data_IF_110529637243
#
_entry.id   IF_110529637243
#
_cell.length_a   1.000
_cell.length_b   1.000
_cell.length_c   1.000
_cell.angle_alpha   90.00
_cell.angle_beta   90.00
_cell.angle_gamma   90.00
#
_symmetry.space_group_name_H-M   'P 1'
#
loop_
_entity.id
_entity.type
_entity.pdbx_description
1 polymer ?
#
# COMPACT_ATOMS: atom_id res chain seq x y z
N UNK A 1 -33.91 24.62 12.82
CA UNK A 1 -35.42 24.31 12.83
C UNK A 1 -35.37 23.57 13.99
N UNK A 2 -36.20 23.31 15.06
CA UNK A 2 -36.57 22.78 16.06
C UNK A 2 -37.87 21.30 15.65
N UNK A 3 -36.90 20.32 15.57
CA UNK A 3 -38.09 19.37 15.02
C UNK A 3 -39.38 18.81 16.04
N UNK A 4 -38.98 19.36 17.10
CA UNK A 4 -40.31 18.96 17.52
C UNK A 4 -41.51 20.27 17.77
N UNK A 5 -41.18 21.57 17.70
CA UNK A 5 -41.51 21.93 17.23
C UNK A 5 -42.54 22.41 15.44
N UNK A 6 -41.61 21.54 14.67
CA UNK A 6 -42.58 21.07 13.25
C UNK A 6 -43.57 20.07 13.42
N UNK A 7 -43.73 19.19 14.76
CA UNK A 7 -44.71 18.04 14.74
C UNK A 7 -45.46 18.49 15.30
N UNK A 8 -45.86 19.74 15.88
CA UNK A 8 -46.76 20.24 16.57
C UNK A 8 -47.88 20.80 15.35
N UNK A 9 -47.11 21.34 14.52
CA UNK A 9 -48.09 21.95 13.18
C UNK A 9 -49.09 20.70 12.14
N UNK A 10 -48.64 19.66 12.80
CA UNK A 10 -49.28 18.45 11.93
C UNK A 10 -50.62 18.56 11.18
N UNK A 11 -51.59 19.41 11.87
CA UNK A 11 -53.09 19.39 11.85
C UNK A 11 -52.96 20.80 11.32
N UNK A 12 -51.97 21.65 11.29
CA UNK A 12 -51.83 23.29 10.29
C UNK A 12 -51.02 23.65 8.77
N UNK A 13 -50.63 22.30 8.51
CA UNK A 13 -50.08 22.30 7.33
C UNK A 13 -50.96 21.54 6.55
N UNK A 14 -51.23 22.49 5.12
CA UNK A 14 -52.11 22.18 3.82
C UNK A 14 -52.31 20.40 3.65
N UNK A 15 -53.25 20.02 3.13
CA UNK A 15 -53.37 18.78 3.26
C UNK A 15 -52.75 18.50 1.72
N UNK A 16 -52.11 16.98 2.03
CA UNK A 16 -51.36 16.38 0.91
C UNK A 16 -51.96 16.16 -0.63
N UNK A 17 -51.24 16.49 -1.42
CA UNK A 17 -51.50 16.00 -2.89
C UNK A 17 -51.98 14.62 -3.02
N UNK A 18 -53.18 14.32 -3.07
CA UNK A 18 -53.23 12.58 -3.52
C UNK A 18 -53.00 12.11 -5.23
N UNK A 19 -52.37 11.16 -4.83
CA UNK A 19 -52.26 10.51 -6.45
C UNK A 19 -52.55 9.31 -6.47
N UNK A 20 -52.75 8.58 -7.51
CA UNK A 20 -53.10 6.95 -7.82
C UNK A 20 -54.66 6.69 -6.83
N UNK A 21 -55.59 7.35 -7.36
CA UNK A 21 -57.21 7.07 -6.27
C UNK A 21 -57.22 7.13 -5.10
N UNK A 22 -55.91 8.18 -4.50
CA UNK A 22 -55.95 8.30 -2.97
C UNK A 22 -54.83 6.91 -2.55
N UNK A 23 -54.10 5.95 -2.99
CA UNK A 23 -53.14 5.06 -2.74
C UNK A 23 -51.74 5.63 -2.49
N UNK A 24 -51.46 7.35 -2.80
CA UNK A 24 -50.04 7.43 -2.35
C UNK A 24 -50.89 8.79 -2.16
N UNK A 25 -49.54 9.75 -1.15
CA UNK A 25 -49.41 11.08 -0.90
C UNK A 25 -48.09 11.77 -1.25
N UNK A 26 -48.26 13.25 -1.68
CA UNK A 26 -47.00 13.78 -1.98
C UNK A 26 -46.61 14.44 -0.59
N UNK A 27 -45.08 14.45 -0.43
CA UNK A 27 -45.01 15.37 0.98
C UNK A 27 -44.26 15.99 0.56
N UNK A 28 -44.11 17.22 1.57
CA UNK A 28 -43.07 18.61 1.58
C UNK A 28 -42.27 18.54 2.57
N UNK A 29 -42.30 17.34 3.12
CA UNK A 29 -41.08 16.92 4.58
C UNK A 29 -39.89 17.97 4.77
N UNK A 30 -39.34 18.14 5.68
CA UNK A 30 -37.95 18.16 5.48
C UNK A 30 -37.09 17.40 5.43
N UNK A 31 -36.10 16.92 4.54
CA UNK A 31 -35.16 16.00 4.20
C UNK A 31 -34.03 16.63 4.68
N UNK A 32 -33.66 17.12 5.43
CA UNK A 32 -32.51 17.66 5.58
C UNK A 32 -31.44 16.27 6.14
N UNK A 33 -31.77 15.65 6.67
CA UNK A 33 -31.00 14.33 7.33
C UNK A 33 -29.89 13.39 5.92
N UNK A 34 -30.67 13.74 4.98
CA UNK A 34 -30.02 13.43 3.77
C UNK A 34 -28.50 13.79 3.74
N UNK A 35 -28.37 15.19 4.48
CA UNK A 35 -27.07 15.60 4.14
C UNK A 35 -25.62 14.74 4.63
N UNK A 36 -26.20 13.75 5.46
CA UNK A 36 -25.26 12.96 5.90
C UNK A 36 -25.13 11.96 4.75
N UNK A 37 -25.57 11.56 3.96
CA UNK A 37 -24.82 10.60 3.07
C UNK A 37 -24.47 11.30 1.97
N UNK A 38 -24.72 13.19 1.74
CA UNK A 38 -23.88 13.98 0.65
C UNK A 38 -22.57 14.30 1.41
N UNK A 39 -22.87 14.46 2.50
CA UNK A 39 -21.62 14.93 3.06
C UNK A 39 -20.02 13.68 3.10
N UNK A 40 -21.13 12.19 3.27
CA UNK A 40 -20.09 11.40 3.21
C UNK A 40 -19.42 11.01 1.90
N UNK A 41 -20.15 11.21 0.90
CA UNK A 41 -19.65 10.94 -0.62
C UNK A 41 -18.52 12.51 -1.38
N UNK A 42 -18.89 13.33 0.06
CA UNK A 42 -18.08 14.71 -0.92
C UNK A 42 -16.65 14.24 0.00
N UNK A 43 -15.65 14.87 -0.59
CA UNK A 43 -14.05 14.66 -0.82
C UNK A 43 -13.27 15.51 -0.89
N UNK A 44 -12.22 15.78 -0.52
CA UNK A 44 -11.12 16.91 -0.29
C UNK A 44 -10.52 17.07 -2.33
N UNK A 45 -10.04 16.19 -2.49
CA UNK A 45 -9.56 15.90 -4.06
C UNK A 45 -9.25 14.41 -4.56
N UNK A 46 -9.60 14.70 -5.82
CA UNK A 46 -9.17 13.19 -6.63
C UNK A 46 -8.13 13.24 -6.78
N UNK A 47 -6.93 12.02 -6.61
CA UNK A 47 -5.51 11.83 -7.41
C UNK A 47 -5.65 10.68 -8.87
N UNK A 48 -5.23 10.71 -9.24
CA UNK A 48 -4.76 9.55 -10.27
C UNK A 48 -3.93 8.68 -9.61
N UNK A 49 -3.81 7.44 -9.98
CA UNK A 49 -3.25 6.74 -9.26
C UNK A 49 -3.50 5.15 -10.84
N UNK A 50 -2.85 4.30 -10.36
CA UNK A 50 -2.74 2.37 -10.80
C UNK A 50 -2.18 2.25 -9.84
N UNK A 51 -2.76 0.49 -9.92
CA UNK A 51 -1.91 -0.78 -8.94
C UNK A 51 -0.94 -1.37 -9.24
N UNK A 52 0.10 -1.02 -8.79
CA UNK A 52 1.38 -1.96 -9.50
C UNK A 52 1.29 -3.91 -8.98
N UNK A 53 0.29 -4.14 -9.74
CA UNK A 53 0.11 -5.58 -9.56
C UNK A 53 0.55 -6.01 -10.71
N UNK A 54 1.02 -7.75 -10.97
CA UNK A 54 0.89 -8.21 -11.88
C UNK A 54 -0.93 -9.14 -12.15
N UNK A 55 -1.76 -8.34 -12.97
CA UNK A 55 -2.84 -8.53 -13.61
C UNK A 55 -3.43 -8.03 -14.90
N UNK A 56 -2.34 -7.62 -15.64
CA UNK A 56 -2.49 -7.54 -16.84
C UNK A 56 -3.46 -6.39 -17.16
N UNK A 57 -4.26 -5.42 -15.77
CA UNK A 57 -5.38 -4.81 -16.09
C UNK A 57 -4.73 -3.07 -16.46
N UNK A 58 -3.68 -2.77 -15.87
CA UNK A 58 -3.21 -1.39 -16.20
C UNK A 58 -4.28 0.12 -15.98
N UNK A 59 -5.29 -0.29 -15.07
CA UNK A 59 -6.07 0.15 -14.93
C UNK A 59 -6.54 1.59 -14.19
N UNK A 60 -6.01 2.90 -14.56
CA UNK A 60 -6.40 3.98 -14.00
C UNK A 60 -6.93 4.53 -13.37
N UNK A 61 -7.53 4.81 -12.33
CA UNK A 61 -8.40 4.94 -10.51
C UNK A 61 -8.25 6.52 -10.22
N UNK A 62 -9.63 7.10 -9.83
CA UNK A 62 -9.62 8.21 -9.03
C UNK A 62 -9.58 7.39 -7.58
N UNK A 63 -8.36 7.82 -7.09
CA UNK A 63 -8.13 7.46 -5.48
C UNK A 63 -8.79 9.11 -4.97
N UNK A 64 -9.99 9.01 -4.02
CA UNK A 64 -10.33 9.71 -3.52
C UNK A 64 -10.16 9.93 -1.93
N UNK A 65 -9.31 11.42 -1.18
CA UNK A 65 -8.66 11.80 -0.23
C UNK A 65 -10.08 12.57 0.47
N UNK A 66 -10.10 12.42 1.67
CA UNK A 66 -11.12 13.31 2.50
C UNK A 66 -10.98 12.99 4.24
N UNK A 67 -10.63 14.09 4.41
CA UNK A 67 -10.34 14.95 5.51
C UNK A 67 -8.73 14.37 5.78
N UNK A 68 -8.08 14.60 5.06
CA UNK A 68 -6.52 14.41 4.57
C UNK A 68 -6.32 13.25 4.89
N UNK A 69 -6.80 11.97 4.72
CA UNK A 69 -7.13 10.61 4.43
C UNK A 69 -7.06 10.06 2.61
N UNK A 70 -6.76 8.82 2.46
CA UNK A 70 -7.24 8.31 1.76
C UNK A 70 -8.12 7.60 1.91
N UNK A 71 -9.59 7.43 1.39
CA UNK A 71 -10.87 6.79 1.94
C UNK A 71 -11.39 5.43 1.10
N UNK A 72 -11.47 5.87 -0.47
CA UNK A 72 -11.93 4.37 -1.02
C UNK A 72 -11.22 5.46 -2.80
N UNK A 73 -11.77 4.69 -3.85
CA UNK A 73 -11.31 4.55 -5.06
C UNK A 73 -12.33 3.92 -6.12
N UNK A 74 -12.47 4.61 -7.39
CA UNK A 74 -13.55 4.76 -8.20
C UNK A 74 -12.96 4.86 -9.65
N UNK A 75 -13.11 3.65 -10.44
CA UNK A 75 -12.34 3.66 -11.73
C UNK A 75 -12.24 5.11 -12.81
N UNK A 76 -11.11 5.93 -13.45
CA UNK A 76 -11.23 6.63 -14.49
C UNK A 76 -11.84 5.97 -15.84
N UNK A 77 -12.60 7.02 -16.09
CA UNK A 77 -13.05 6.52 -17.83
C UNK A 77 -12.59 7.76 -18.54
N UNK A 78 -11.48 8.07 -18.32
CA UNK A 78 -11.14 9.52 -19.53
C UNK A 78 -10.08 8.83 -20.36
N UNK A 79 -9.88 7.40 -20.53
CA UNK A 79 -9.14 6.79 -21.40
C UNK A 79 -9.17 7.73 -23.07
N UNK A 80 -7.94 8.02 -23.65
CA UNK A 80 -8.66 8.40 -24.83
C UNK A 80 -9.22 7.16 -25.83
N UNK A 81 -10.57 7.77 -26.36
CA UNK A 81 -11.72 7.08 -26.97
C UNK A 81 -10.38 6.17 -27.97
N UNK A 82 -11.29 4.66 -28.31
CA UNK A 82 -11.07 3.54 -29.64
C UNK A 82 -11.97 4.65 -30.62
N UNK A 83 -11.41 3.92 -31.69
CA UNK A 83 -12.24 3.86 -33.02
C UNK A 83 -13.95 4.15 -33.19
N UNK A 84 -14.40 5.33 -33.81
CA UNK A 84 -15.80 5.47 -34.23
C UNK A 84 -16.94 3.26 -33.95
N UNK A 85 -16.03 2.55 -34.74
CA UNK A 85 -16.70 1.27 -34.87
C UNK A 85 -16.58 0.47 -34.04
N UNK A 86 -15.50 0.56 -32.42
CA UNK A 86 -15.05 -0.35 -31.38
C UNK A 86 -15.79 0.38 -30.03
N UNK A 87 -16.08 -0.74 -28.65
CA UNK A 87 -16.43 -0.20 -27.52
C UNK A 87 -14.87 0.97 -26.82
N UNK A 88 -15.32 1.80 -26.33
CA UNK A 88 -14.03 1.78 -25.37
C UNK A 88 -13.48 1.05 -24.39
N UNK A 89 -12.22 1.51 -23.77
CA UNK A 89 -12.10 0.89 -22.79
C UNK A 89 -12.30 1.14 -21.19
N UNK A 90 -13.20 2.36 -21.22
CA UNK A 90 -13.66 2.65 -19.49
C UNK A 90 -14.85 1.83 -19.53
N UNK A 91 -15.22 1.39 -17.87
CA UNK A 91 -14.56 1.87 -16.98
C UNK A 91 -12.91 1.16 -16.43
N UNK A 92 -12.73 -0.02 -17.10
CA UNK A 92 -11.85 -1.57 -16.51
C UNK A 92 -11.88 -1.85 -15.23
N UNK A 93 -11.11 -1.92 -14.49
CA UNK A 93 -11.43 -1.84 -13.22
C UNK A 93 -11.73 -3.64 -13.06
N UNK A 94 -11.57 -4.05 -11.47
CA UNK A 94 -11.56 -5.40 -10.83
C UNK A 94 -12.06 -5.29 -9.48
N UNK A 95 -12.44 -6.33 -8.53
CA UNK A 95 -13.00 -6.40 -7.35
C UNK A 95 -11.77 -6.06 -6.39
N UNK A 96 -10.67 -6.74 -6.83
CA UNK A 96 -9.38 -6.75 -6.26
C UNK A 96 -8.85 -5.28 -6.28
N UNK A 97 -8.84 -4.15 -7.15
CA UNK A 97 -8.61 -3.36 -7.13
C UNK A 97 -9.49 -2.04 -6.67
N UNK A 98 -10.14 -2.23 -6.64
CA UNK A 98 -11.40 -1.65 -6.03
C UNK A 98 -11.67 -1.74 -4.17
N UNK A 99 -10.37 -2.68 -3.93
CA UNK A 99 -10.43 -3.16 -2.49
C UNK A 99 -8.82 -2.78 -1.60
N UNK A 100 -8.49 -1.81 -2.82
CA UNK A 100 -6.88 -1.37 -2.26
C UNK A 100 -6.45 -0.23 -1.48
N UNK A 101 -7.36 0.53 -1.07
CA UNK A 101 -7.75 1.45 -0.56
C UNK A 101 -7.44 1.00 1.61
N UNK A 102 -8.17 0.06 1.41
CA UNK A 102 -7.78 -1.23 2.78
C UNK A 102 -6.42 -1.17 3.12
N UNK A 103 -5.50 -1.26 1.96
CA UNK A 103 -4.14 -1.49 2.78
C UNK A 103 -3.49 -0.51 3.68
N UNK A 104 -3.99 0.74 3.18
CA UNK A 104 -3.40 2.36 3.48
C UNK A 104 -3.31 2.12 5.04
N UNK A 105 -4.03 1.37 6.02
CA UNK A 105 -4.51 1.94 7.31
C UNK A 105 -4.79 0.63 7.87
N UNK A 106 -4.79 -0.43 7.70
CA UNK A 106 -5.26 -2.12 7.88
C UNK A 106 -4.50 -2.02 9.19
N UNK A 107 -4.51 -3.38 9.95
CA UNK A 107 -3.92 -3.75 10.89
C UNK A 107 -2.76 -4.87 10.44
N UNK A 108 -2.79 -5.16 8.99
CA UNK A 108 -1.19 -5.41 8.31
C UNK A 108 -0.36 -4.33 7.88
N UNK A 109 -0.57 -3.12 7.88
CA UNK A 109 0.64 -2.19 7.56
C UNK A 109 1.73 -2.40 8.15
N UNK A 110 2.59 -2.63 7.35
CA UNK A 110 3.83 -2.58 7.49
C UNK A 110 4.45 -0.62 7.78
N UNK A 111 4.63 -0.32 8.89
CA UNK A 111 4.64 1.30 9.66
C UNK A 111 6.20 1.37 9.58
N UNK A 112 6.95 0.29 9.94
CA UNK A 112 8.50 0.60 10.43
C UNK A 112 9.34 -0.53 9.99
N UNK A 113 10.75 0.44 9.72
CA UNK A 113 11.61 -0.90 9.58
C UNK A 113 11.72 -2.02 10.41
N UNK A 114 11.54 -3.11 9.89
CA UNK A 114 11.64 -4.55 11.28
C UNK A 114 12.63 -5.55 10.93
N UNK A 115 13.72 -6.30 12.00
CA UNK A 115 14.54 -6.80 11.98
C UNK A 115 14.06 -8.27 13.08
N UNK A 116 14.84 -9.13 12.47
CA UNK A 116 14.51 -10.18 13.57
C UNK A 116 15.40 -10.19 14.69
N UNK A 117 14.91 -10.10 16.21
CA UNK A 117 15.39 -9.40 17.79
C UNK A 117 16.84 -10.22 17.14
N UNK A 118 17.00 -11.63 17.31
CA UNK A 118 18.31 -12.42 17.56
C UNK A 118 19.42 -11.58 16.47
N UNK A 119 18.96 -11.79 15.28
CA UNK A 119 19.95 -10.51 14.55
C UNK A 119 20.54 -9.56 15.10
N UNK A 120 19.83 -8.85 15.45
CA UNK A 120 19.65 -7.49 15.70
C UNK A 120 20.66 -7.10 17.34
N UNK A 121 20.61 -8.45 18.41
CA UNK A 121 21.34 -8.91 19.29
C UNK A 121 22.38 -8.98 19.08
N UNK A 122 22.78 -9.81 18.06
CA UNK A 122 24.13 -10.04 17.39
C UNK A 122 24.57 -8.93 16.54
N UNK A 123 24.05 -8.18 16.41
CA UNK A 123 24.53 -7.36 15.44
C UNK A 123 24.86 -6.14 16.38
N UNK A 124 24.25 -5.23 17.45
CA UNK A 124 24.58 -4.63 18.44
C UNK A 124 25.95 -4.90 19.01
N UNK A 125 25.83 -6.21 19.53
CA UNK A 125 26.86 -6.95 20.40
C UNK A 125 28.13 -7.18 19.55
N UNK A 126 28.26 -6.90 18.15
CA UNK A 126 29.07 -7.14 17.30
C UNK A 126 29.78 -5.37 17.01
N UNK A 127 28.99 -4.54 16.95
CA UNK A 127 29.38 -3.53 16.96
C UNK A 127 29.92 -2.81 18.20
N UNK A 128 29.69 -3.24 19.17
CA UNK A 128 30.60 -2.90 20.24
C UNK A 128 32.16 -3.09 20.40
N UNK A 129 32.33 -4.11 19.68
CA UNK A 129 33.63 -4.95 19.37
C UNK A 129 34.73 -4.31 18.46
N UNK A 130 33.62 -3.98 17.57
CA UNK A 130 34.00 -3.40 16.01
C UNK A 130 33.28 -2.03 15.09
N UNK A 131 34.00 -1.16 15.28
CA UNK A 131 33.95 0.03 14.47
C UNK A 131 33.22 -0.01 13.52
N UNK A 132 33.81 -0.81 12.27
CA UNK A 132 33.53 -1.20 11.13
C UNK A 132 32.69 -2.35 11.06
N UNK A 133 31.87 -1.51 10.77
CA UNK A 133 30.02 -2.33 10.29
C UNK A 133 30.52 -3.77 9.20
N UNK A 134 31.64 -3.84 8.52
CA UNK A 134 31.47 -5.04 7.14
C UNK A 134 32.55 -6.04 8.68
N UNK A 135 33.39 -5.66 9.26
CA UNK A 135 34.27 -6.42 10.37
C UNK A 135 32.89 -7.34 11.48
N UNK A 136 32.22 -6.06 11.41
CA UNK A 136 31.06 -6.54 12.77
C UNK A 136 30.27 -7.34 12.04
N UNK A 137 29.96 -7.64 10.61
CA UNK A 137 28.95 -8.74 10.31
C UNK A 137 29.93 -10.01 9.80
N UNK A 138 31.17 -9.41 9.11
CA UNK A 138 32.30 -10.53 9.36
C UNK A 138 32.08 -11.63 10.55
N UNK A 139 32.26 -10.77 11.74
CA UNK A 139 32.30 -11.61 13.06
C UNK A 139 31.12 -12.43 13.81
N UNK A 140 30.04 -12.08 12.64
CA UNK A 140 28.76 -13.20 13.28
C UNK A 140 28.73 -13.93 11.92
N UNK A 141 28.46 -13.77 10.56
CA UNK A 141 28.92 -14.48 9.61
C UNK A 141 29.68 -15.84 9.53
N UNK A 142 31.37 -15.74 9.67
CA UNK A 142 32.13 -16.73 9.97
C UNK A 142 31.78 -17.45 10.89
N UNK A 143 30.60 -17.24 12.05
CA UNK A 143 31.01 -18.14 12.96
C UNK A 143 29.16 -19.02 12.67
N UNK A 144 29.36 -20.41 13.09
CA UNK A 144 28.42 -21.18 12.62
C UNK A 144 27.27 -21.00 13.34
N UNK A 145 27.91 -21.30 14.66
CA UNK A 145 26.60 -20.97 15.60
C UNK A 145 25.72 -19.19 15.58
N UNK A 146 27.25 -18.29 15.72
CA UNK A 146 26.06 -16.86 15.89
C UNK A 146 24.78 -17.00 14.19
N UNK A 147 25.35 -18.07 13.38
CA UNK A 147 24.85 -17.55 11.92
C UNK A 147 23.72 -18.50 11.82
N UNK A 148 23.48 -19.88 12.78
CA UNK A 148 22.29 -20.61 13.14
C UNK A 148 21.30 -19.72 13.99
N UNK A 149 21.85 -19.14 14.87
CA UNK A 149 21.00 -18.36 15.59
C UNK A 149 19.54 -17.79 15.39
N UNK A 150 19.85 -16.64 14.40
CA UNK A 150 19.03 -16.08 13.82
C UNK A 150 18.37 -16.88 12.28
N UNK A 151 19.21 -17.57 12.08
CA UNK A 151 18.59 -18.35 10.50
C UNK A 151 17.35 -19.59 10.96
N UNK A 152 17.77 -20.29 12.53
CA UNK A 152 16.91 -21.48 12.40
C UNK A 152 15.50 -20.77 13.19
N UNK A 153 15.52 -19.42 12.96
CA UNK A 153 13.82 -18.82 13.85
C UNK A 153 13.41 -17.53 12.21
N UNK A 154 13.96 -17.99 11.54
CA UNK A 154 12.66 -17.53 10.27
C UNK A 154 12.13 -18.17 10.20
N UNK A 155 10.49 -16.90 9.79
CA UNK A 155 8.97 -18.03 10.32
C UNK A 155 8.51 -18.06 11.66
N UNK A 156 9.49 -18.02 12.34
CA UNK A 156 8.75 -18.09 13.81
C UNK A 156 8.65 -17.28 14.88
N UNK A 157 8.41 -15.96 14.05
CA UNK A 157 7.60 -14.49 15.00
C UNK A 157 9.25 -13.79 15.66
N UNK A 158 9.08 -12.98 16.25
CA UNK A 158 10.09 -11.96 17.18
C UNK A 158 10.76 -11.08 16.18
N UNK A 159 9.88 -10.70 15.27
CA UNK A 159 10.14 -9.66 14.65
C UNK A 159 10.16 -8.07 15.73
N UNK A 160 11.16 -7.31 16.12
CA UNK A 160 11.43 -5.97 16.45
C UNK A 160 11.66 -5.32 15.61
N UNK A 161 10.91 -3.69 16.18
CA UNK A 161 10.87 -2.46 15.26
C UNK A 161 12.50 -2.09 14.89
N UNK A 162 12.83 -1.65 14.11
CA UNK A 162 14.30 -0.92 13.82
C UNK A 162 14.06 0.37 13.50
N UNK A 163 15.24 1.62 13.51
CA UNK A 163 15.28 2.75 12.47
C UNK A 163 16.01 2.63 11.06
N UNK A 164 15.44 3.15 10.21
CA UNK A 164 16.43 2.70 8.79
C UNK A 164 17.97 3.12 8.64
N UNK A 165 18.70 4.05 9.33
CA UNK A 165 20.22 3.94 9.77
C UNK A 165 20.70 2.90 10.19
N UNK A 166 20.42 1.88 10.99
CA UNK A 166 20.78 0.45 11.35
C UNK A 166 20.11 -0.42 10.29
N UNK A 167 19.03 -0.26 9.79
CA UNK A 167 19.22 -1.43 8.76
C UNK A 167 19.95 -1.30 7.55
N UNK A 168 19.73 0.35 7.04
CA UNK A 168 21.25 0.70 6.37
C UNK A 168 22.21 0.33 6.41
N UNK A 169 22.84 0.50 7.73
CA UNK A 169 24.12 0.11 7.38
C UNK A 169 24.34 -1.35 7.64
N UNK A 170 23.32 -2.27 8.42
CA UNK A 170 23.43 -4.00 7.84
C UNK A 170 23.28 -4.20 6.59
N UNK A 171 22.84 -3.90 5.70
CA UNK A 171 22.62 -4.51 4.53
C UNK A 171 23.55 -4.27 3.77
N UNK A 172 23.90 -2.88 3.93
CA UNK A 172 25.55 -2.51 2.95
C UNK A 172 26.51 -2.87 3.71
N UNK A 173 27.02 -3.38 5.01
CA UNK A 173 27.62 -4.41 5.32
C UNK A 173 27.94 -5.95 5.37
N UNK A 174 26.53 -6.06 4.96
CA UNK A 174 26.15 -7.35 4.14
C UNK A 174 26.69 -7.92 2.83
N UNK A 175 26.04 -6.57 2.30
CA UNK A 175 26.86 -6.51 0.69
C UNK A 175 28.53 -6.33 0.22
N UNK A 176 28.66 -5.65 1.13
CA UNK A 176 30.26 -5.66 0.82
C UNK A 176 30.88 -6.70 1.50
N UNK A 177 30.62 -7.22 2.49
CA UNK A 177 31.43 -8.50 2.88
C UNK A 177 30.86 -9.46 1.77
N UNK A 178 30.23 -10.36 1.30
CA UNK A 178 29.68 -11.11 0.89
C UNK A 178 30.68 -10.62 -0.90
N UNK A 179 30.18 -9.40 -1.23
CA UNK A 179 31.13 -9.00 -2.70
C UNK A 179 32.47 -9.31 -2.73
N UNK A 180 33.04 -8.53 -1.64
CA UNK A 180 34.64 -8.99 -0.99
C UNK A 180 35.10 -10.39 -1.04
N UNK A 181 34.53 -11.25 -0.15
CA UNK A 181 34.94 -12.29 0.15
C UNK A 181 34.49 -13.56 -0.59
N UNK A 182 33.44 -13.30 -1.71
CA UNK A 182 32.14 -14.56 -2.17
C UNK A 182 32.20 -14.13 -3.97
N UNK A 183 32.95 -12.97 -4.53
CA UNK A 183 32.40 -11.94 -5.29
C UNK A 183 30.85 -11.25 -5.21
N UNK A 184 30.76 -10.40 -5.96
CA UNK A 184 29.47 -9.62 -5.77
C UNK A 184 28.15 -10.42 -6.68
N UNK A 185 27.88 -11.19 -7.59
CA UNK A 185 27.04 -12.44 -8.13
C UNK A 185 26.45 -13.39 -7.19
N UNK A 186 27.17 -13.29 -5.90
CA UNK A 186 26.74 -14.01 -4.84
C UNK A 186 25.46 -12.83 -3.85
N UNK A 187 25.53 -11.44 -4.40
CA UNK A 187 24.69 -10.75 -4.15
C UNK A 187 22.98 -10.65 -5.28
N UNK A 188 22.38 -11.35 -4.65
CA UNK A 188 21.22 -12.04 -5.71
C UNK A 188 19.75 -10.69 -5.14
N UNK A 189 19.05 -10.30 -6.24
CA UNK A 189 17.45 -9.75 -5.87
C UNK A 189 16.65 -9.95 -6.98
N UNK A 190 15.27 -10.26 -6.16
CA UNK A 190 14.20 -10.86 -7.19
C UNK A 190 13.18 -10.04 -7.29
N UNK A 191 12.77 -9.30 -8.11
CA UNK A 191 12.34 -8.65 -8.40
C UNK A 191 11.10 -9.11 -9.87
N UNK A 192 9.99 -8.89 -10.12
CA UNK A 192 9.31 -9.46 -11.07
C UNK A 192 8.52 -8.43 -11.57
N UNK A 193 8.53 -8.98 -13.02
CA UNK A 193 7.25 -7.86 -14.53
C UNK A 193 7.27 -6.24 -14.14
N UNK A 194 8.71 -5.88 -14.65
CA UNK A 194 8.68 -4.04 -14.74
C UNK A 194 7.64 -3.32 -15.12
N UNK A 195 6.65 -4.15 -16.07
CA UNK A 195 5.40 -3.37 -16.62
C UNK A 195 4.49 -2.63 -15.20
N UNK A 196 4.31 -3.45 -14.52
CA UNK A 196 3.32 -3.05 -13.38
C UNK A 196 3.57 -1.84 -12.73
N UNK A 197 5.09 -1.53 -12.22
CA UNK A 197 5.75 -0.09 -11.71
C UNK A 197 7.22 -0.07 -11.91
N UNK A 198 7.27 0.09 -13.26
CA UNK A 198 8.33 0.38 -13.82
C UNK A 198 9.62 1.03 -12.94
N UNK A 199 9.59 2.09 -12.03
CA UNK A 199 10.67 2.42 -11.51
C UNK A 199 11.03 1.86 -10.10
N UNK A 200 9.89 1.43 -9.50
CA UNK A 200 9.89 0.42 -8.36
C UNK A 200 10.86 -0.52 -8.84
N UNK A 201 10.31 -1.17 -9.81
CA UNK A 201 11.55 -2.65 -10.39
C UNK A 201 12.89 -1.89 -10.46
N UNK A 202 12.90 -0.37 -11.40
CA UNK A 202 14.35 -0.16 -11.64
C UNK A 202 15.00 -0.12 -10.43
N UNK A 203 14.35 0.45 -9.09
CA UNK A 203 15.07 0.82 -8.20
C UNK A 203 16.40 -0.04 -7.69
N UNK A 204 15.74 -1.60 -7.60
CA UNK A 204 16.86 -2.47 -6.73
C UNK A 204 17.17 -3.10 -7.81
N UNK A 205 16.92 -3.08 -8.85
CA UNK A 205 17.89 -3.97 -10.34
C UNK A 205 19.22 -2.81 -10.78
N UNK A 206 18.51 -1.37 -10.95
CA UNK A 206 19.94 -0.49 -11.14
C UNK A 206 21.25 -0.61 -9.85
N UNK A 207 20.49 -0.85 -8.51
CA UNK A 207 21.47 -0.80 -7.26
C UNK A 207 22.26 -2.30 -7.41
N UNK A 208 21.73 -3.12 -7.41
CA UNK A 208 22.19 -4.52 -8.12
C UNK A 208 23.39 -4.60 -9.12
N UNK A 209 22.59 -3.99 -10.44
CA UNK A 209 23.43 -3.77 -11.94
C UNK A 209 25.12 -3.29 -11.41
N UNK A 210 25.03 -2.48 -10.73
CA UNK A 210 26.04 -0.91 -10.50
C UNK A 210 27.36 -1.79 -9.13
N UNK A 211 26.24 -2.69 -8.52
CA UNK A 211 27.56 -3.67 -7.64
C UNK A 211 27.85 -5.00 -8.09
N UNK A 212 27.54 -4.88 -9.33
CA UNK A 212 27.47 -6.55 -10.04
C UNK A 212 26.82 -7.45 -9.38
N UNK A 213 25.74 -7.27 -8.71
CA UNK A 213 24.86 -8.42 -8.36
C UNK A 213 23.85 -8.56 -9.76
N UNK A 214 23.29 -10.58 -8.76
CA UNK A 214 22.24 -11.07 -10.20
C UNK A 214 21.19 -10.60 -10.15
N UNK A 215 20.61 -9.67 -11.03
CA UNK A 215 18.99 -9.62 -10.75
C UNK A 215 18.36 -10.81 -11.50
N UNK A 216 17.47 -11.59 -10.69
CA UNK A 216 16.58 -12.29 -11.29
C UNK A 216 14.86 -12.25 -11.61
N UNK A 217 14.64 -12.75 -12.21
CA UNK A 217 13.31 -12.79 -13.01
C UNK A 217 12.25 -13.89 -13.01
N UNK A 218 11.45 -13.98 -13.15
CA UNK A 218 9.92 -15.49 -12.72
C UNK A 218 10.80 -16.75 -14.06
N UNK A 219 11.87 -15.85 -15.15
CA UNK A 219 12.17 -17.45 -15.81
C UNK A 219 13.37 -17.26 -15.60
N UNK A 220 14.45 -17.47 -14.77
CA UNK A 220 15.52 -17.91 -14.18
C UNK A 220 15.24 -19.08 -13.04
#
# INVERSE_FOLDING_TARGET
MSHVLDKLTFFTNKAPETFSNGHGITTDENRDWERAYRGRWAHDKIVRSTHGVNCTGSCSWKIYVKNGLVTWETQQTDYPRTRPDLPNHEPRGCPRGASYSWYLYSAARLKYPMIRSRLLRLWREAKEQHTDPVIAWESIVSQSEKAKEYKQVRGLGGMVRANWDEVNEIIAAANIYTAKEYGPDRIMGFSPIPAMSMISYAAGSRYLSLIGGTCLSFYD
#
